data_IF_828472731771
#
_entry.id   IF_828472731771
#
_cell.length_a   1.000
_cell.length_b   1.000
_cell.length_c   1.000
_cell.angle_alpha   90.00
_cell.angle_beta   90.00
_cell.angle_gamma   90.00
#
_symmetry.space_group_name_H-M   'P 1'
#
loop_
_entity.id
_entity.type
_entity.pdbx_description
1 polymer ?
#
# COMPACT_ATOMS: atom_id res chain seq x y z
N UNK A 1 12.85 -1.00 27.60
CA UNK A 1 13.20 -1.35 25.89
C UNK A 1 12.22 -0.31 25.10
N UNK A 2 12.32 0.51 24.04
CA UNK A 2 11.69 0.89 23.14
C UNK A 2 10.88 0.16 22.21
N UNK A 3 10.17 0.30 21.86
CA UNK A 3 8.84 -0.22 21.05
C UNK A 3 9.97 -0.40 19.48
N UNK A 4 9.18 -1.01 18.94
CA UNK A 4 9.89 -1.41 17.12
C UNK A 4 9.50 0.16 16.55
N UNK A 5 10.11 0.62 15.44
CA UNK A 5 9.22 1.97 14.69
C UNK A 5 9.04 1.14 13.56
N UNK A 6 7.76 1.26 13.39
CA UNK A 6 7.20 1.20 11.69
C UNK A 6 6.40 2.31 10.87
N UNK A 7 7.42 2.21 9.91
CA UNK A 7 6.98 3.40 9.20
C UNK A 7 5.92 2.84 7.95
N UNK A 8 4.53 3.10 7.50
CA UNK A 8 3.64 3.29 6.80
C UNK A 8 3.77 4.25 5.32
N UNK A 9 4.02 3.99 4.40
CA UNK A 9 4.37 4.41 3.05
C UNK A 9 3.10 3.67 2.16
N UNK A 10 2.01 4.48 1.78
CA UNK A 10 1.27 4.64 0.85
C UNK A 10 0.57 6.02 0.31
N UNK A 11 -0.68 5.77 -0.46
CA UNK A 11 -1.82 6.37 -0.63
C UNK A 11 -2.52 7.05 0.00
N UNK A 12 -4.25 7.59 -0.32
CA UNK A 12 -4.98 7.75 0.39
C UNK A 12 -5.79 6.72 0.87
N UNK A 13 -5.30 5.78 0.92
CA UNK A 13 -6.28 3.98 1.40
C UNK A 13 -5.64 4.12 2.34
N UNK A 14 -4.01 4.15 2.19
CA UNK A 14 -3.08 3.98 3.67
C UNK A 14 -3.25 4.95 4.85
N UNK A 15 -3.20 6.27 4.00
CA UNK A 15 -4.39 7.33 5.22
C UNK A 15 -5.36 6.52 5.92
N UNK A 16 -6.29 6.49 5.54
CA UNK A 16 -7.70 5.90 6.11
C UNK A 16 -7.16 5.12 6.76
N UNK A 17 -6.79 3.91 7.02
CA UNK A 17 -6.39 2.65 7.64
C UNK A 17 -5.17 2.65 8.69
N UNK A 18 -4.55 3.74 8.67
CA UNK A 18 -3.35 4.06 8.95
C UNK A 18 -3.87 4.02 10.87
N UNK A 19 -4.49 4.93 11.53
CA UNK A 19 -4.79 5.34 12.59
C UNK A 19 -5.16 3.99 13.03
N UNK A 20 -6.46 3.39 12.62
CA UNK A 20 -6.76 1.71 13.09
C UNK A 20 -5.72 0.98 13.08
N UNK A 21 -4.91 0.79 12.38
CA UNK A 21 -3.20 0.53 12.72
C UNK A 21 -2.41 0.57 13.82
N UNK A 22 -2.01 1.92 13.80
CA UNK A 22 -2.00 2.46 14.95
C UNK A 22 -2.50 2.02 16.43
N UNK A 23 -3.14 2.00 16.73
CA UNK A 23 -4.02 2.23 17.50
C UNK A 23 -4.13 0.30 18.24
N UNK A 24 -4.31 -0.22 17.01
CA UNK A 24 -4.22 -1.35 17.12
C UNK A 24 -2.56 -1.94 17.95
N UNK A 25 -1.57 -1.21 17.18
CA UNK A 25 -0.55 -1.83 17.67
C UNK A 25 0.50 -0.90 18.66
N UNK A 26 -0.49 -0.41 19.47
CA UNK A 26 -0.04 0.57 20.41
C UNK A 26 1.03 0.24 21.67
N UNK A 27 0.97 -1.18 21.90
CA UNK A 27 1.43 -1.62 22.74
C UNK A 27 2.68 -2.74 22.29
N UNK A 28 2.82 -2.35 21.34
CA UNK A 28 3.62 -3.17 20.42
C UNK A 28 4.93 -2.55 19.55
N UNK A 29 4.49 -1.86 18.94
CA UNK A 29 5.27 -0.86 18.23
C UNK A 29 4.54 0.99 18.04
N UNK A 30 6.11 1.33 17.35
CA UNK A 30 5.35 2.97 17.15
C UNK A 30 5.25 2.94 15.73
N UNK A 31 3.94 3.55 15.32
CA UNK A 31 3.29 3.55 14.15
C UNK A 31 3.33 4.82 13.63
N UNK A 32 4.31 5.11 12.87
CA UNK A 32 3.96 6.77 11.91
C UNK A 32 4.01 6.64 10.33
N UNK A 33 3.19 7.19 10.06
CA UNK A 33 3.11 7.51 8.49
C UNK A 33 3.56 8.44 7.99
N UNK A 34 4.01 8.40 6.63
CA UNK A 34 4.58 9.61 5.84
C UNK A 34 3.98 10.62 5.79
N UNK A 35 4.33 11.62 5.38
CA UNK A 35 3.39 13.28 5.82
C UNK A 35 2.48 13.54 4.60
N UNK A 36 3.10 13.06 3.23
CA UNK A 36 2.25 13.06 2.05
C UNK A 36 1.63 12.18 1.67
N UNK A 37 0.72 12.21 0.47
CA UNK A 37 0.43 11.43 -0.25
C UNK A 37 1.14 10.89 -1.05
N UNK A 38 1.62 9.63 -0.63
CA UNK A 38 2.53 8.55 -2.25
C UNK A 38 2.47 8.57 -3.35
N UNK A 39 1.09 8.81 -3.73
CA UNK A 39 0.53 8.51 -5.27
C UNK A 39 1.11 7.22 -6.51
N UNK A 40 1.48 7.76 -6.91
CA UNK A 40 1.74 6.46 -7.61
C UNK A 40 3.25 6.11 -7.45
N UNK A 41 3.89 4.55 -8.63
CA UNK A 41 5.35 4.28 -7.96
C UNK A 41 6.53 5.28 -7.93
N UNK A 42 6.36 6.18 -9.24
CA UNK A 42 7.43 6.92 -9.71
C UNK A 42 7.88 8.07 -8.08
N UNK A 43 5.90 8.59 -7.68
CA UNK A 43 6.50 9.68 -6.86
C UNK A 43 7.02 8.89 -5.24
N UNK A 44 6.73 7.15 -5.22
CA UNK A 44 7.10 6.62 -4.26
C UNK A 44 8.59 6.87 -4.33
N UNK A 45 9.09 6.36 -5.64
CA UNK A 45 10.69 6.05 -5.64
C UNK A 45 11.56 7.39 -5.41
N UNK A 46 10.67 9.05 -5.91
CA UNK A 46 11.55 10.20 -5.80
C UNK A 46 11.30 10.48 -4.40
N UNK A 47 10.65 10.18 -3.43
CA UNK A 47 10.75 10.48 -1.99
C UNK A 47 11.12 9.48 -1.18
N UNK A 48 11.32 8.19 -1.01
CA UNK A 48 11.43 7.44 0.02
C UNK A 48 12.94 7.85 0.36
N UNK A 49 14.01 8.30 0.17
CA UNK A 49 14.86 8.99 0.94
C UNK A 49 14.09 10.00 2.25
N UNK A 50 13.62 11.10 1.58
CA UNK A 50 12.86 12.16 2.83
C UNK A 50 11.97 11.41 3.45
N UNK A 51 10.97 10.58 3.19
CA UNK A 51 10.52 10.00 3.94
C UNK A 51 11.34 8.58 5.11
N UNK A 52 12.01 8.33 4.35
CA UNK A 52 12.98 7.28 5.32
C UNK A 52 14.05 8.39 6.30
N UNK A 53 13.88 9.61 6.15
CA UNK A 53 14.80 10.41 7.09
C UNK A 53 15.17 10.53 8.04
N UNK A 54 16.70 10.01 8.14
CA UNK A 54 17.43 10.13 9.45
C UNK A 54 17.58 8.28 9.89
N UNK A 55 16.78 7.55 9.18
CA UNK A 55 16.58 6.14 9.65
C UNK A 55 15.77 5.72 10.91
N UNK A 56 16.19 4.36 11.37
CA UNK A 56 15.89 3.47 12.61
C UNK A 56 14.45 3.19 12.65
N UNK A 57 13.89 3.05 11.27
CA UNK A 57 12.94 2.46 11.22
C UNK A 57 13.39 0.70 10.94
N UNK A 58 12.40 -0.17 11.83
CA UNK A 58 12.30 -1.91 12.14
C UNK A 58 11.51 -2.08 11.41
N UNK A 59 10.66 -1.90 11.12
CA UNK A 59 9.92 -2.07 10.07
C UNK A 59 9.20 -1.23 9.12
N UNK A 60 9.22 -1.30 7.75
CA UNK A 60 8.56 -0.53 6.31
C UNK A 60 7.55 -0.79 5.84
N UNK A 61 6.23 -1.11 6.12
CA UNK A 61 5.25 -1.13 5.23
C UNK A 61 5.17 -0.29 3.98
N UNK A 62 4.91 -0.91 2.92
CA UNK A 62 4.76 0.08 1.95
C UNK A 62 4.07 -0.68 0.75
N UNK A 63 2.82 0.21 -0.09
CA UNK A 63 1.96 0.49 -1.22
C UNK A 63 2.31 1.35 -2.23
N UNK A 64 2.18 0.93 -3.31
CA UNK A 64 1.86 1.87 -4.83
C UNK A 64 1.46 1.06 -5.65
N UNK A 65 0.53 2.05 -6.63
CA UNK A 65 0.01 1.41 -7.68
C UNK A 65 -1.46 1.58 -7.91
N UNK A 66 -2.11 2.27 -6.96
CA UNK A 66 -3.62 2.21 -7.55
C UNK A 66 -3.84 3.68 -8.08
N UNK A 67 -2.17 4.42 -7.75
CA UNK A 67 -1.97 5.73 -8.38
C UNK A 67 -1.84 5.17 -10.04
N UNK A 68 -1.04 4.88 -10.51
CA UNK A 68 -0.43 3.99 -11.41
C UNK A 68 -1.36 3.82 -12.68
N UNK A 69 -1.93 2.83 -11.86
CA UNK A 69 -3.64 2.27 -12.98
C UNK A 69 -4.75 3.10 -13.39
N UNK A 70 -4.38 4.35 -13.23
CA UNK A 70 -5.25 5.44 -13.60
C UNK A 70 -5.29 5.39 -15.14
N UNK A 71 -6.06 5.39 -15.85
CA UNK A 71 -5.94 5.07 -17.08
C UNK A 71 -7.31 6.02 -17.79
N UNK A 72 -6.39 7.28 -18.14
CA UNK A 72 -6.89 8.23 -19.25
C UNK A 72 -7.33 8.24 -20.62
N UNK A 73 -8.50 7.94 -21.02
CA UNK A 73 -9.14 7.90 -22.14
C UNK A 73 -8.67 8.94 -23.35
N UNK A 74 -8.41 10.12 -22.68
CA UNK A 74 -8.01 10.92 -23.94
C UNK A 74 -7.38 10.99 -24.35
N UNK A 75 -5.91 10.14 -23.37
CA UNK A 75 -4.55 10.41 -23.94
C UNK A 75 -4.34 8.96 -24.42
N UNK A 76 -5.60 7.37 -24.25
CA UNK A 76 -5.31 6.44 -24.09
C UNK A 76 -4.06 5.41 -23.44
N UNK A 77 -3.73 6.25 -22.42
CA UNK A 77 -2.29 5.77 -21.69
C UNK A 77 -3.13 5.63 -19.88
N UNK A 78 -2.21 4.81 -19.44
CA UNK A 78 -1.76 4.45 -18.11
C UNK A 78 -1.14 5.70 -17.40
N UNK A 79 -1.85 6.25 -16.17
CA UNK A 79 -0.99 7.31 -15.45
C UNK A 79 0.97 7.20 -15.36
N UNK A 80 1.06 5.64 -15.09
CA UNK A 80 2.48 4.69 -14.92
C UNK A 80 2.06 3.26 -16.06
N UNK A 81 2.34 3.16 -17.09
CA UNK A 81 2.12 1.55 -17.59
C UNK A 81 3.05 0.73 -17.09
N UNK A 82 2.20 -0.25 -16.92
CA UNK A 82 2.15 -1.86 -16.23
C UNK A 82 3.89 -2.10 -15.96
N UNK A 83 4.84 -1.99 -17.15
CA UNK A 83 6.29 -2.49 -17.51
C UNK A 83 6.75 -1.35 -16.44
N UNK A 84 6.27 -0.26 -16.45
CA UNK A 84 7.20 1.13 -15.76
C UNK A 84 6.44 0.61 -14.45
N UNK A 85 5.56 0.75 -13.64
CA UNK A 85 5.48 0.29 -12.76
C UNK A 85 6.20 -0.90 -12.15
N UNK A 86 6.24 -2.14 -12.53
CA UNK A 86 6.85 -3.28 -12.41
C UNK A 86 8.40 -2.98 -12.24
N UNK A 87 9.32 -1.83 -13.11
CA UNK A 87 10.33 -1.78 -12.72
C UNK A 87 10.68 -0.52 -11.90
N UNK A 88 9.59 0.32 -11.35
CA UNK A 88 9.60 1.63 -10.28
C UNK A 88 9.76 0.43 -8.97
N UNK A 89 8.44 -0.71 -9.26
CA UNK A 89 8.73 -1.89 -7.40
C UNK A 89 10.08 -2.13 -7.14
N UNK A 90 10.22 -2.74 -8.52
CA UNK A 90 11.58 -3.42 -8.35
C UNK A 90 12.87 -2.32 -8.11
N UNK A 91 12.79 -1.33 -8.40
CA UNK A 91 13.62 0.18 -7.76
C UNK A 91 13.81 0.70 -6.71
N UNK A 92 12.48 0.68 -5.96
CA UNK A 92 11.95 0.41 -4.53
C UNK A 92 12.47 -0.07 -4.24
N UNK A 93 11.98 -1.28 -4.37
CA UNK A 93 12.06 -2.59 -2.86
C UNK A 93 14.07 -2.52 -3.02
N UNK A 94 14.64 -2.77 -4.36
CA UNK A 94 16.28 -2.78 -4.19
C UNK A 94 16.89 -1.28 -3.57
N UNK A 95 15.68 -0.43 -3.44
CA UNK A 95 16.41 0.98 -2.77
C UNK A 95 16.24 0.46 -1.40
N UNK A 96 15.56 0.19 -0.58
CA UNK A 96 15.31 -0.17 0.46
C UNK A 96 15.67 -1.04 0.96
N UNK A 97 16.08 -1.85 0.70
CA UNK A 97 17.18 -3.41 0.85
C UNK A 97 18.02 -2.77 1.05
N UNK A 98 18.92 -1.56 0.55
CA UNK A 98 20.18 -1.30 0.16
C UNK A 98 20.45 -0.27 1.10
N UNK A 99 19.35 0.94 1.47
CA UNK A 99 19.24 1.91 2.70
C UNK A 99 19.06 1.94 4.13
N UNK A 100 18.15 0.37 4.02
CA UNK A 100 17.48 0.59 5.51
C UNK A 100 17.65 -1.41 6.05
N UNK A 101 17.74 -1.31 6.93
CA UNK A 101 18.12 -2.61 7.88
C UNK A 101 16.27 -3.61 8.29
N UNK A 102 15.47 -2.26 7.87
CA UNK A 102 14.11 -2.90 8.11
C UNK A 102 13.72 -4.18 7.86
N UNK A 103 12.84 -4.61 8.21
CA UNK A 103 12.13 -5.75 8.09
C UNK A 103 10.87 -4.98 6.82
N UNK A 104 11.14 -5.08 5.58
CA UNK A 104 10.04 -4.47 4.39
C UNK A 104 8.58 -5.39 4.07
N UNK A 105 7.45 -5.23 4.32
CA UNK A 105 6.03 -5.68 4.27
C UNK A 105 5.41 -4.70 2.89
N UNK A 106 5.05 -5.40 1.97
CA UNK A 106 4.30 -5.49 0.99
C UNK A 106 2.86 -5.00 1.20
N UNK A 107 2.29 -4.28 0.97
CA UNK A 107 0.61 -4.26 1.09
C UNK A 107 0.16 -4.47 -0.78
N UNK A 108 -0.83 -5.39 -1.31
CA UNK A 108 -1.83 -5.14 -2.46
C UNK A 108 -2.53 -4.23 -2.45
N UNK A 109 -2.63 -3.73 -3.62
CA UNK A 109 -3.58 -3.01 -4.24
C UNK A 109 -4.82 -3.39 -3.54
N UNK A 110 -5.63 -2.60 -3.17
CA UNK A 110 -7.21 -2.98 -3.13
C UNK A 110 -8.18 -3.40 -3.74
N UNK A 111 -9.43 -3.77 -3.99
CA UNK A 111 -10.40 -4.26 -5.35
C UNK A 111 -10.48 -2.65 -5.16
N UNK A 112 -11.06 -2.63 -6.95
CA UNK A 112 -11.98 -1.17 -6.99
C UNK A 112 -13.79 -1.88 -7.50
N UNK A 113 -14.37 -0.96 -7.30
CA UNK A 113 -16.07 -0.50 -8.29
C UNK A 113 -15.71 -0.08 -9.56
N UNK A 114 -15.62 -0.84 -10.30
CA UNK A 114 -15.48 0.33 -11.49
C UNK A 114 -16.62 0.68 -12.00
N UNK A 115 -17.75 0.29 -11.54
CA UNK A 115 -18.76 1.09 -12.53
C UNK A 115 -19.29 2.06 -11.69
N UNK A 116 -18.83 2.48 -9.86
CA UNK A 116 -19.02 3.76 -9.68
C UNK A 116 -17.63 4.08 -9.47
N UNK A 117 -16.95 4.06 -9.86
CA UNK A 117 -15.58 5.21 -10.03
C UNK A 117 -15.41 5.41 -11.07
N UNK A 118 -15.72 4.81 -12.24
CA UNK A 118 -15.94 5.05 -13.79
C UNK A 118 -17.05 6.23 -13.94
N UNK A 119 -17.85 6.22 -13.25
CA UNK A 119 -19.67 7.27 -13.48
C UNK A 119 -19.36 8.36 -12.91
N UNK A 120 -18.39 8.41 -11.83
CA UNK A 120 -17.87 9.68 -11.14
C UNK A 120 -16.72 10.52 -11.51
N UNK A 121 -15.95 9.51 -12.34
CA UNK A 121 -14.08 10.49 -12.14
C UNK A 121 -13.93 10.58 -13.84
N UNK A 122 -12.82 11.29 -14.43
CA UNK A 122 -12.45 11.91 -15.85
C UNK A 122 -12.05 10.80 -16.32
N UNK A 123 -11.11 10.05 -14.86
CA UNK A 123 -10.34 8.33 -15.51
C UNK A 123 -10.41 7.23 -15.29
N UNK A 124 -10.19 6.50 -15.56
CA UNK A 124 -10.82 5.18 -15.37
C UNK A 124 -9.75 4.23 -14.68
N UNK A 125 -10.71 3.64 -13.72
CA UNK A 125 -9.68 2.13 -13.17
C UNK A 125 -10.59 0.67 -13.26
N UNK A 126 -9.91 -0.11 -13.61
CA UNK A 126 -10.59 -1.58 -14.00
C UNK A 126 -10.26 -2.57 -13.06
N UNK A 127 -10.86 -3.46 -12.19
CA UNK A 127 -10.24 -4.31 -11.56
C UNK A 127 -9.77 -5.16 -12.31
N UNK A 128 -9.83 -5.75 -13.27
CA UNK A 128 -8.49 -6.51 -14.28
C UNK A 128 -7.26 -6.00 -14.08
N UNK A 129 -7.41 -4.72 -14.01
CA UNK A 129 -5.61 -3.82 -14.26
C UNK A 129 -5.23 -3.88 -12.13
N UNK A 130 -6.05 -3.62 -11.56
CA UNK A 130 -5.79 -4.13 -10.02
C UNK A 130 -5.30 -5.23 -9.95
N UNK A 131 -5.72 -6.42 -10.62
CA UNK A 131 -5.03 -7.67 -10.87
C UNK A 131 -3.78 -7.85 -11.42
N UNK A 132 -3.71 -7.50 -12.53
CA UNK A 132 -2.02 -7.26 -13.16
C UNK A 132 -1.57 -6.35 -12.46
N UNK A 133 -1.72 -5.33 -12.13
CA UNK A 133 -0.86 -4.72 -11.34
C UNK A 133 -0.14 -5.35 -10.27
N UNK A 134 -1.30 -6.15 -9.28
CA UNK A 134 -0.92 -6.70 -8.08
C UNK A 134 0.08 -8.09 -8.44
N UNK A 135 -0.41 -8.69 -9.56
CA UNK A 135 0.59 -9.93 -10.05
C UNK A 135 1.80 -9.59 -10.42
N UNK A 136 2.16 -8.18 -11.02
CA UNK A 136 3.73 -7.49 -11.65
C UNK A 136 4.32 -7.47 -10.21
N UNK A 137 3.74 -6.24 -9.20
CA UNK A 137 4.78 -6.55 -7.81
C UNK A 137 4.76 -7.70 -7.23
N UNK A 138 3.76 -8.56 -6.72
CA UNK A 138 4.04 -9.83 -6.07
C UNK A 138 5.27 -10.73 -7.02
N UNK A 139 5.27 -10.58 -8.07
CA UNK A 139 6.45 -11.28 -8.67
C UNK A 139 8.10 -10.75 -8.39
N UNK A 140 7.96 -9.06 -8.27
CA UNK A 140 9.06 -8.20 -7.71
C UNK A 140 9.40 -8.94 -5.99
N UNK A 141 8.39 -8.32 -5.47
CA UNK A 141 8.59 -8.56 -3.90
C UNK A 141 8.71 -9.67 -3.48
N UNK A 142 8.18 -10.43 -3.84
CA UNK A 142 8.50 -11.98 -3.59
C UNK A 142 10.16 -12.53 -4.05
N UNK A 143 10.52 -12.29 -5.20
CA UNK A 143 11.75 -12.63 -5.85
C UNK A 143 12.63 -11.93 -4.45
N UNK A 144 12.51 -10.99 -4.26
CA UNK A 144 13.19 -10.29 -3.36
C UNK A 144 13.21 -10.78 -1.95
N UNK A 145 12.35 -11.56 -1.69
CA UNK A 145 11.73 -12.38 -0.17
C UNK A 145 11.42 -10.95 0.79
N UNK A 146 10.61 -10.14 0.24
CA UNK A 146 9.86 -9.41 0.97
C UNK A 146 8.42 -9.93 1.31
N UNK A 147 7.81 -9.98 2.64
CA UNK A 147 6.74 -10.43 2.95
C UNK A 147 5.46 -9.36 2.80
N UNK A 148 4.23 -10.23 2.62
CA UNK A 148 3.50 -9.88 1.53
C UNK A 148 2.05 -9.38 2.91
N UNK A 149 1.49 -8.35 2.66
CA UNK A 149 0.09 -8.68 3.13
C UNK A 149 -0.89 -8.81 1.88
N UNK A 150 -1.91 -9.43 1.79
CA UNK A 150 -2.97 -9.55 0.72
C UNK A 150 -3.77 -8.75 0.90
N UNK A 151 -4.13 -7.34 1.09
CA UNK A 151 -5.24 -6.30 1.36
C UNK A 151 -6.43 -6.83 -0.09
N UNK A 152 -6.07 -6.84 -1.11
CA UNK A 152 -7.00 -7.72 -1.81
C UNK A 152 -7.74 -8.68 -1.65
N UNK A 153 -7.04 -9.17 -1.15
CA UNK A 153 -7.83 -11.13 -0.68
C UNK A 153 -8.66 -10.59 0.31
N UNK A 154 -8.02 -10.00 1.29
CA UNK A 154 -8.79 -9.72 2.30
C UNK A 154 -10.53 -8.94 2.13
N UNK A 155 -10.53 -7.78 1.44
CA UNK A 155 -11.62 -7.09 0.74
C UNK A 155 -12.04 -8.03 0.25
N UNK A 156 -11.79 -9.07 -0.79
CA UNK A 156 -12.52 -9.59 -1.90
C UNK A 156 -13.49 -10.51 -0.36
N UNK A 157 -12.75 -11.21 0.37
CA UNK A 157 -13.76 -12.20 1.34
C UNK A 157 -14.60 -11.58 2.15
N UNK A 158 -14.73 -9.85 2.38
CA UNK A 158 -15.08 -9.03 3.33
C UNK A 158 -16.45 -8.85 2.39
N UNK A 159 -16.52 -8.97 1.11
CA UNK A 159 -17.06 -7.98 0.10
C UNK A 159 -16.99 -6.56 -0.39
N UNK A 160 -16.36 -6.67 -1.12
CA UNK A 160 -16.06 -5.18 -2.21
C UNK A 160 -17.05 -4.39 -2.05
N UNK A 161 -18.51 -4.23 -1.84
CA UNK A 161 -19.15 -3.13 -2.29
C UNK A 161 -19.77 -3.14 -0.52
N UNK A 162 -19.60 -4.02 0.21
CA UNK A 162 -19.60 -3.46 1.81
C UNK A 162 -18.18 -2.65 2.72
N UNK A 163 -16.97 -2.61 1.78
CA UNK A 163 -15.90 -2.41 2.13
C UNK A 163 -15.79 -0.43 1.61
N UNK A 164 -16.55 -0.76 0.60
CA UNK A 164 -15.90 0.58 -0.30
C UNK A 164 -17.07 1.42 -0.40
N UNK A 165 -16.65 3.02 -0.45
CA UNK A 165 -17.45 4.23 -0.92
C UNK A 165 -17.97 4.04 -1.87
N UNK A 166 -19.06 4.85 -2.56
CA UNK A 166 -19.88 4.92 -4.23
C UNK A 166 -18.58 5.58 -4.78
N UNK A 167 -17.77 6.40 -4.27
CA UNK A 167 -16.64 6.33 -4.69
C UNK A 167 -15.80 5.42 -6.31
N UNK A 168 -16.33 4.45 -5.49
CA UNK A 168 -15.67 3.26 -6.13
C UNK A 168 -14.08 2.59 -5.73
N UNK A 169 -13.38 3.38 -4.99
CA UNK A 169 -12.25 3.28 -4.41
C UNK A 169 -11.33 3.18 -2.97
N UNK A 170 -12.17 4.42 -2.46
CA UNK A 170 -11.82 4.91 -0.85
C UNK A 170 -12.99 3.38 -0.09
N UNK A 171 -12.08 3.34 0.85
CA UNK A 171 -12.92 2.38 2.14
C UNK A 171 -14.03 3.28 3.07
N UNK A 172 -14.64 2.54 3.33
CA UNK A 172 -16.12 3.53 4.25
C UNK A 172 -15.46 3.35 5.52
N UNK A 173 -15.44 3.82 6.34
CA UNK A 173 -15.07 4.06 7.91
C UNK A 173 -14.75 2.85 8.46
N UNK A 174 -15.78 1.82 8.27
CA UNK A 174 -15.85 0.15 8.81
C UNK A 174 -15.19 -0.47 7.71
N UNK A 175 -14.83 -0.48 6.67
CA UNK A 175 -13.79 -0.74 5.37
C UNK A 175 -12.76 0.01 6.19
N UNK A 176 -12.20 1.05 6.24
CA UNK A 176 -10.54 1.52 6.49
C UNK A 176 -10.10 0.95 8.04
N UNK A 177 -11.42 0.82 8.88
CA UNK A 177 -10.82 0.06 10.20
C UNK A 177 -10.76 -1.10 10.15
N UNK A 178 -11.53 -2.08 9.58
CA UNK A 178 -11.50 -3.22 9.62
C UNK A 178 -9.19 -3.56 8.51
N UNK A 179 -9.47 -2.55 7.32
CA UNK A 179 -7.97 -2.59 7.05
C UNK A 179 -6.64 -2.35 8.25
N UNK A 180 -7.33 -1.36 8.95
CA UNK A 180 -5.95 -1.51 9.58
C UNK A 180 -5.93 -2.30 10.74
N UNK A 181 -7.03 -2.95 11.13
CA UNK A 181 -6.84 -4.68 12.31
C UNK A 181 -6.07 -5.67 10.91
N UNK A 182 -6.29 -6.02 10.07
CA UNK A 182 -5.68 -6.65 9.25
C UNK A 182 -4.06 -6.54 8.85
N UNK A 183 -4.27 -5.01 9.08
CA UNK A 183 -2.50 -4.24 8.68
C UNK A 183 -1.87 -4.52 10.23
N UNK A 184 -2.49 -4.69 11.45
CA UNK A 184 -1.88 -4.73 12.44
C UNK A 184 -1.51 -5.83 13.00
N UNK A 185 -2.54 -7.10 12.63
CA UNK A 185 -2.54 -8.16 12.78
C UNK A 185 -1.51 -9.10 12.14
N UNK A 186 -0.81 -8.55 10.79
CA UNK A 186 0.25 -8.96 10.19
C UNK A 186 1.59 -8.32 10.54
N UNK A 187 1.60 -7.08 10.82
CA UNK A 187 2.64 -6.56 11.78
C UNK A 187 3.15 -6.64 13.22
N UNK A 188 1.79 -6.84 13.90
CA UNK A 188 1.95 -7.22 15.44
C UNK A 188 3.09 -8.99 15.75
N UNK A 189 3.29 -10.01 14.84
CA UNK A 189 4.57 -10.90 15.01
C UNK A 189 5.30 -10.18 14.68
N UNK A 190 5.68 -9.89 13.56
CA UNK A 190 6.92 -8.90 13.06
C UNK A 190 7.58 -7.93 14.41
N UNK A 191 6.95 -7.21 14.48
CA UNK A 191 6.86 -6.20 16.12
C UNK A 191 7.76 -6.91 17.06
N UNK A 192 6.76 -8.01 17.57
CA UNK A 192 7.11 -8.88 18.90
C UNK A 192 8.74 -9.65 18.72
N UNK A 193 8.94 -10.05 17.03
CA UNK A 193 9.86 -10.67 17.40
C UNK A 193 11.36 -9.87 17.27
N UNK A 194 10.76 -8.58 17.26
CA UNK A 194 12.25 -7.27 17.57
C UNK A 194 12.37 -7.01 18.96
N UNK A 195 11.27 -7.15 19.78
CA UNK A 195 11.82 -7.27 20.88
C UNK A 195 11.97 -7.97 22.03
#
# INVERSE_FOLDING_TARGET
MSFPKVLLIGDSITQTYAPAAAEALREVAHVELIPDNGGDSTNVLAHLGDWLGGGGWDVVHFNCGLHDLKFDPEKDAYQVPLEAYEANVREVVAWLQRETSARLVWATITPVVEEWHNACKPFLRHERDVEAYNAAALRVVRAAGVEVGDLHAFVVERGVRQMICPDGVHMTEDGSRALGHEVAGFLEPICRALT
#
